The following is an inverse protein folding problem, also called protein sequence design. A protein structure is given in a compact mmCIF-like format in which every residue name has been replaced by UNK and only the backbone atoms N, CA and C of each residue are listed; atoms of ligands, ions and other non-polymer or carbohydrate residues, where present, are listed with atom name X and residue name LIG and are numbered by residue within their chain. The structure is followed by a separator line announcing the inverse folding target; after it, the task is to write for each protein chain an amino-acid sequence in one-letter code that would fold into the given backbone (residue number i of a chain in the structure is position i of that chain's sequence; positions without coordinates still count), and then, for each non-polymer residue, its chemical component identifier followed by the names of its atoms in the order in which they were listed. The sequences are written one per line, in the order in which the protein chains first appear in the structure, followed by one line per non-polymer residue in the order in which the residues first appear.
data_IF_040417874869
#
_entry.id   IF_040417874869
#
_cell.length_a   1.000
_cell.length_b   1.000
_cell.length_c   1.000
_cell.angle_alpha   90.00
_cell.angle_beta   90.00
_cell.angle_gamma   90.00
#
_symmetry.space_group_name_H-M   'P 1'
#
loop_
_entity.id
_entity.type
_entity.pdbx_description
1 polymer ?
#
# COMPACT_ATOMS: atom_id res chain seq x y z
N UNK A 1 -18.08 -4.11 1.32
CA UNK A 1 -18.05 -3.11 1.95
C UNK A 1 -17.74 -1.70 1.29
N UNK A 2 -18.25 -0.41 0.76
CA UNK A 2 -17.77 0.27 -0.10
C UNK A 2 -17.19 1.19 0.49
N UNK A 3 -17.19 1.69 1.58
CA UNK A 3 -16.30 2.42 2.38
C UNK A 3 -14.49 1.60 2.09
N UNK A 4 -14.38 0.36 2.21
CA UNK A 4 -13.40 -0.42 1.73
C UNK A 4 -12.47 -0.19 0.51
N UNK A 5 -13.73 0.06 -0.57
CA UNK A 5 -13.71 0.23 -2.05
C UNK A 5 -13.00 2.02 -1.96
N UNK A 6 -13.60 1.96 -1.30
CA UNK A 6 -13.32 3.88 -1.52
C UNK A 6 -12.15 4.45 -1.13
N UNK A 7 -11.49 3.55 0.12
CA UNK A 7 -10.23 3.74 0.77
C UNK A 7 -9.06 3.20 -0.44
N UNK A 8 -9.48 2.24 -1.51
CA UNK A 8 -8.77 1.87 -2.21
C UNK A 8 -8.21 2.53 -3.50
N UNK A 9 -9.12 3.57 -3.70
CA UNK A 9 -9.25 4.24 -5.44
C UNK A 9 -7.68 4.72 -4.87
N UNK A 10 -6.89 5.02 -6.07
CA UNK A 10 -5.38 5.46 -6.09
C UNK A 10 -5.57 7.30 -5.96
N UNK A 11 -6.83 7.74 -6.32
CA UNK A 11 -7.16 8.75 -6.47
C UNK A 11 -7.73 10.09 -5.62
N UNK A 12 -7.87 9.27 -4.39
CA UNK A 12 -8.11 9.50 -3.01
C UNK A 12 -6.78 9.92 -2.60
N UNK A 13 -5.82 9.34 -2.33
CA UNK A 13 -4.50 9.26 -2.35
C UNK A 13 -3.77 10.84 -2.41
N UNK A 14 -4.41 11.33 -3.38
CA UNK A 14 -3.75 12.55 -4.06
C UNK A 14 -4.53 13.73 -2.80
N UNK A 15 -3.90 14.83 -3.26
CA UNK A 15 -4.02 16.27 -2.68
C UNK A 15 -5.13 17.00 -3.13
N UNK A 16 -5.56 16.51 -4.53
CA UNK A 16 -6.82 17.23 -5.38
C UNK A 16 -7.77 16.78 -4.71
N UNK A 17 -7.71 15.11 -4.74
CA UNK A 17 -9.01 14.41 -4.14
C UNK A 17 -9.66 13.91 -5.00
N UNK A 18 -10.96 13.36 -5.10
CA UNK A 18 -12.12 13.07 -6.32
C UNK A 18 -13.59 13.24 -5.40
N UNK A 19 -14.31 13.88 -6.11
CA UNK A 19 -15.20 14.08 -6.57
C UNK A 19 -16.36 13.23 -6.05
N UNK A 20 -17.66 13.51 -5.29
CA UNK A 20 -18.78 12.52 -5.16
C UNK A 20 -19.42 11.69 -6.48
N UNK A 21 -19.08 11.95 -7.50
CA UNK A 21 -19.51 11.34 -8.45
C UNK A 21 -18.70 10.51 -9.47
N UNK A 22 -16.91 11.59 -8.90
CA UNK A 22 -16.05 10.36 -9.93
C UNK A 22 -15.34 8.72 -8.82
N UNK A 23 -15.78 8.77 -7.41
CA UNK A 23 -15.85 7.74 -6.56
C UNK A 23 -16.81 6.82 -6.57
N UNK A 24 -18.82 7.34 -6.82
CA UNK A 24 -19.79 6.58 -7.19
C UNK A 24 -19.54 5.80 -8.86
N UNK A 25 -18.61 6.52 -9.62
CA UNK A 25 -18.08 5.91 -11.04
C UNK A 25 -17.26 4.78 -10.49
N UNK A 26 -16.27 5.16 -10.12
CA UNK A 26 -15.11 4.41 -9.71
C UNK A 26 -15.15 2.90 -8.66
N UNK A 27 -16.24 2.98 -8.52
CA UNK A 27 -16.68 1.97 -7.44
C UNK A 27 -18.08 0.97 -8.00
N UNK A 28 -18.47 1.38 -8.99
CA UNK A 28 -19.75 0.76 -9.60
C UNK A 28 -21.38 1.06 -9.05
N UNK A 29 -21.43 2.39 -8.21
CA UNK A 29 -22.49 2.36 -7.48
C UNK A 29 -23.89 3.62 -7.91
N UNK A 30 -24.17 3.25 -9.02
CA UNK A 30 -24.88 4.30 -9.80
C UNK A 30 -26.45 4.44 -8.65
N UNK A 31 -26.91 3.92 -7.85
CA UNK A 31 -27.72 4.39 -6.50
C UNK A 31 -27.39 4.40 -5.01
N UNK A 32 -25.74 4.06 -5.31
CA UNK A 32 -25.25 4.48 -3.50
C UNK A 32 -25.79 6.15 -3.22
N UNK A 33 -26.45 5.88 -2.14
CA UNK A 33 -26.44 7.25 -1.53
C UNK A 33 -24.76 7.75 -0.87
N UNK A 34 -24.05 8.03 -2.13
CA UNK A 34 -22.32 8.21 -1.51
C UNK A 34 -22.11 9.29 -0.83
N UNK A 35 -23.24 10.24 -0.91
CA UNK A 35 -22.93 11.28 0.32
C UNK A 35 -22.93 11.24 1.84
N UNK A 36 -23.84 10.12 2.03
CA UNK A 36 -23.82 9.08 3.43
C UNK A 36 -22.75 8.29 4.14
N UNK A 37 -22.43 7.58 2.72
CA UNK A 37 -20.86 6.92 2.65
C UNK A 37 -19.34 8.07 3.20
N UNK A 38 -19.29 9.27 2.03
CA UNK A 38 -18.54 9.79 2.62
C UNK A 38 -18.52 10.49 4.13
N UNK A 39 -19.91 11.08 3.85
CA UNK A 39 -19.77 11.75 5.71
C UNK A 39 -19.56 11.03 6.79
N UNK A 40 -19.72 9.59 6.62
CA UNK A 40 -19.34 9.06 7.98
C UNK A 40 -18.17 8.55 7.80
N UNK A 41 -16.83 8.41 6.71
CA UNK A 41 -16.15 8.11 6.32
C UNK A 41 -15.51 9.54 6.99
N UNK A 42 -15.71 10.40 6.68
CA UNK A 42 -15.22 11.90 7.10
C UNK A 42 -15.51 12.28 8.69
N UNK A 43 -16.75 11.76 9.16
CA UNK A 43 -16.73 11.96 10.82
C UNK A 43 -15.60 11.04 11.75
N UNK A 44 -15.14 9.86 11.10
CA UNK A 44 -14.56 8.68 11.24
C UNK A 44 -13.18 9.10 11.14
N UNK A 45 -12.87 10.33 10.16
CA UNK A 45 -11.05 11.14 10.00
C UNK A 45 -10.66 10.29 9.13
N UNK A 46 -11.37 9.45 8.30
CA UNK A 46 -11.00 8.17 7.19
C UNK A 46 -10.38 9.23 5.90
N UNK A 47 -11.81 10.03 5.43
CA UNK A 47 -11.59 11.26 4.94
C UNK A 47 -11.90 12.68 5.25
N UNK A 48 -10.86 13.49 4.65
CA UNK A 48 -11.50 14.78 4.83
C UNK A 48 -12.20 15.54 3.32
N UNK A 49 -12.13 16.11 3.35
CA UNK A 49 -13.25 17.59 2.42
C UNK A 49 -12.01 18.64 1.89
N UNK A 50 -11.95 18.41 0.82
CA UNK A 50 -11.44 19.74 -0.23
C UNK A 50 -11.97 20.13 -1.05
N UNK A 51 -11.97 21.60 -1.26
CA UNK A 51 -12.64 22.41 -2.04
C UNK A 51 -13.85 23.00 -1.25
N UNK A 52 -14.55 24.18 -1.51
CA UNK A 52 -15.77 24.73 -1.65
C UNK A 52 -16.87 24.26 -2.19
N UNK A 53 -16.68 24.29 -3.56
CA UNK A 53 -17.50 23.95 -5.05
C UNK A 53 -16.50 23.36 -6.01
N UNK A 54 -16.81 21.87 -6.40
CA UNK A 54 -17.09 20.81 -6.01
C UNK A 54 -16.53 20.30 -4.35
N UNK A 55 -16.98 19.88 -3.63
CA UNK A 55 -16.21 19.29 -2.52
C UNK A 55 -15.95 18.26 -3.04
N UNK A 56 -14.89 18.12 -2.76
CA UNK A 56 -13.32 16.83 -3.45
C UNK A 56 -13.23 16.34 -1.79
N UNK A 57 -13.12 15.01 -2.09
CA UNK A 57 -12.80 14.12 -0.85
C UNK A 57 -11.58 13.20 -1.05
N UNK A 58 -10.36 13.21 0.09
CA UNK A 58 -9.49 13.23 0.02
C UNK A 58 -9.44 11.89 0.99
N UNK A 59 -7.99 10.94 1.26
CA UNK A 59 -7.68 10.27 2.30
C UNK A 59 -7.42 11.12 3.66
N UNK A 60 -7.82 11.45 4.78
CA UNK A 60 -6.92 12.58 5.65
C UNK A 60 -5.61 12.31 5.64
N UNK A 61 -5.13 13.65 5.84
CA UNK A 61 -3.79 13.60 6.17
C UNK A 61 -2.81 12.71 7.00
N UNK A 62 -3.51 12.23 7.97
CA UNK A 62 -3.63 11.05 8.84
C UNK A 62 -3.08 9.52 7.78
N UNK A 63 -3.95 9.15 7.06
CA UNK A 63 -4.27 8.09 5.99
C UNK A 63 -3.39 8.66 5.04
N UNK A 64 -3.12 9.60 4.44
CA UNK A 64 -2.28 10.09 3.38
C UNK A 64 -0.68 10.03 3.90
N UNK A 65 0.32 10.39 4.98
CA UNK A 65 1.34 10.17 5.69
C UNK A 65 1.23 8.98 6.07
N UNK A 66 0.89 8.22 6.41
CA UNK A 66 0.79 6.56 6.98
C UNK A 66 0.90 6.00 5.23
N UNK A 67 0.14 5.84 4.56
CA UNK A 67 0.83 5.47 3.10
C UNK A 67 1.66 6.00 2.71
N UNK A 68 2.35 7.42 2.70
CA UNK A 68 3.52 8.11 2.20
C UNK A 68 4.57 7.09 2.93
N UNK A 69 4.73 7.05 4.45
CA UNK A 69 5.95 6.19 5.33
C UNK A 69 5.89 4.70 4.26
N UNK A 70 4.95 3.82 4.30
CA UNK A 70 4.99 2.93 3.76
C UNK A 70 5.44 2.74 2.46
N UNK A 71 5.12 3.90 1.51
CA UNK A 71 6.07 3.50 0.33
C UNK A 71 7.73 3.68 0.69
N UNK A 72 7.60 5.01 1.13
CA UNK A 72 9.17 5.87 1.57
C UNK A 72 9.74 3.93 2.12
N UNK A 73 9.44 3.51 3.36
CA UNK A 73 10.04 2.21 3.94
C UNK A 73 10.03 1.21 2.34
N UNK A 74 9.38 1.03 1.82
CA UNK A 74 9.33 -0.07 0.80
C UNK A 74 10.46 0.51 0.14
N UNK A 75 10.80 1.61 -0.78
CA UNK A 75 12.18 2.22 -1.39
C UNK A 75 13.06 2.08 -1.14
N UNK A 76 13.42 1.84 0.69
CA UNK A 76 14.59 1.23 1.20
C UNK A 76 15.30 -0.06 1.00
N UNK A 77 14.18 -0.82 0.39
CA UNK A 77 15.20 -2.24 -0.43
C UNK A 77 15.72 -2.26 -1.93
N UNK A 78 16.58 -2.78 -1.45
CA UNK A 78 17.51 -2.77 -2.61
C UNK A 78 17.30 -4.37 -3.27
N UNK A 79 17.68 -4.38 -4.79
CA UNK A 79 17.58 -5.23 -5.60
C UNK A 79 18.26 -6.54 -4.67
N UNK A 80 17.79 -7.50 -4.96
CA UNK A 80 17.95 -9.28 -4.72
C UNK A 80 17.45 -9.00 -2.90
N UNK A 81 16.57 -8.08 -2.45
CA UNK A 81 16.13 -7.46 -1.24
C UNK A 81 14.10 -8.11 -1.14
N UNK A 82 13.95 -8.56 -0.01
CA UNK A 82 11.93 -8.83 0.29
C UNK A 82 11.87 -8.54 1.48
N UNK A 83 10.56 -7.99 1.79
CA UNK A 83 10.60 -7.74 3.16
C UNK A 83 8.57 -8.10 3.17
N UNK A 84 8.29 -8.05 4.36
CA UNK A 84 6.61 -8.14 4.72
C UNK A 84 5.71 -7.02 4.95
N UNK A 85 4.46 -7.20 4.43
CA UNK A 85 4.03 -5.81 4.88
C UNK A 85 3.50 -6.18 6.67
N UNK A 86 3.98 -7.33 7.42
CA UNK A 86 4.24 -7.05 9.18
C UNK A 86 5.24 -6.11 9.57
N UNK A 87 6.81 -6.43 8.40
CA UNK A 87 7.55 -6.11 8.76
C UNK A 87 7.83 -4.31 8.70
N UNK A 88 6.98 -4.03 7.77
CA UNK A 88 7.03 -2.59 7.23
C UNK A 88 6.31 -1.62 8.37
N UNK A 89 5.07 -2.55 8.97
CA UNK A 89 3.79 -2.21 10.16
C UNK A 89 4.71 -1.92 11.25
N UNK A 90 5.81 -2.37 11.59
CA UNK A 90 6.41 -3.09 12.85
C UNK A 90 7.39 -1.66 12.83
N UNK A 91 8.34 -1.56 11.54
CA UNK A 91 9.08 -0.18 11.33
C UNK A 91 8.21 1.00 11.33
N UNK A 92 7.09 1.37 11.15
CA UNK A 92 6.30 2.52 10.77
C UNK A 92 5.90 3.00 12.12
N UNK A 93 5.22 1.55 12.93
CA UNK A 93 4.24 1.91 14.22
C UNK A 93 4.92 1.15 15.21
N UNK A 94 5.22 -0.07 14.96
CA UNK A 94 6.24 -0.57 16.42
C UNK A 94 5.02 -1.82 16.18
N UNK A 95 3.98 -2.14 15.46
CA UNK A 95 3.14 -2.81 15.60
C UNK A 95 2.34 -3.91 14.11
N UNK A 96 1.86 -4.87 13.97
CA UNK A 96 1.84 -5.57 13.33
C UNK A 96 0.14 -5.10 12.27
N UNK A 97 -0.19 -3.96 13.16
CA UNK A 97 -1.93 -3.70 13.44
C UNK A 97 -2.21 -3.16 11.69
N UNK A 98 -1.21 -2.65 11.27
CA UNK A 98 -1.25 -2.25 10.01
C UNK A 98 -0.86 -2.68 8.32
N UNK A 99 -0.78 -4.05 8.67
CA UNK A 99 -0.13 -4.76 7.79
C UNK A 99 -1.15 -5.40 6.58
N UNK A 100 -2.36 -5.54 6.54
CA UNK A 100 -3.74 -5.53 5.72
C UNK A 100 -3.47 -4.00 5.01
N UNK A 101 -3.63 -3.09 5.91
CA UNK A 101 -3.59 -1.68 4.78
C UNK A 101 -2.59 -1.19 4.00
N UNK A 102 -1.71 -2.17 4.56
CA UNK A 102 0.22 -2.16 3.67
C UNK A 102 -0.55 -2.73 2.54
N UNK A 103 -0.99 -3.94 2.69
CA UNK A 103 -1.23 -4.78 1.19
C UNK A 103 -2.25 -4.42 0.23
N UNK A 104 -3.18 -3.73 0.88
CA UNK A 104 -3.95 -2.55 0.34
C UNK A 104 -3.65 -1.67 -0.58
N UNK A 105 -2.38 -0.72 0.13
CA UNK A 105 -1.83 0.23 -0.55
C UNK A 105 -0.57 -0.18 -1.47
N UNK A 106 -0.12 -1.62 -1.62
CA UNK A 106 0.30 -1.90 -2.54
C UNK A 106 -0.05 -2.38 -3.08
N UNK A 107 -1.26 -2.90 -3.52
CA UNK A 107 -2.64 -2.70 -4.59
C UNK A 107 -2.69 -1.59 -5.31
N UNK A 108 -3.17 -0.83 -4.32
CA UNK A 108 -4.15 0.55 -4.60
C UNK A 108 -2.75 1.28 -5.12
N UNK A 109 -1.43 1.69 -5.04
CA UNK A 109 -0.44 2.35 -5.56
C UNK A 109 0.16 2.61 -6.49
N UNK A 110 -0.07 2.49 -7.83
CA UNK A 110 0.88 2.85 -8.88
C UNK A 110 2.14 2.97 -8.38
N UNK A 111 2.51 3.68 -7.78
CA UNK A 111 4.10 4.66 -7.33
C UNK A 111 4.34 3.84 -6.59
N UNK A 112 4.01 2.40 -6.04
CA UNK A 112 4.18 1.72 -4.79
C UNK A 112 5.49 1.33 -5.48
N UNK A 113 7.34 1.57 -4.92
CA UNK A 113 8.06 1.21 -5.05
C UNK A 113 8.62 -0.49 -5.06
N UNK A 114 8.69 -1.05 -6.19
CA UNK A 114 8.76 -2.67 -6.47
C UNK A 114 7.93 -3.24 -5.30
N UNK A 115 6.43 -3.31 -5.60
CA UNK A 115 5.87 -4.20 -5.17
C UNK A 115 6.04 -5.60 -5.20
N UNK A 116 6.19 -5.98 -5.58
CA UNK A 116 6.70 -7.49 -6.27
C UNK A 116 7.70 -7.82 -4.90
N UNK A 117 8.63 -7.06 -3.90
CA UNK A 117 9.64 -7.52 -3.34
C UNK A 117 8.64 -7.64 -1.78
N UNK A 118 7.22 -7.14 -2.31
CA UNK A 118 6.53 -7.67 -0.47
C UNK A 118 5.87 -9.06 -0.67
N UNK A 119 6.34 -9.81 0.25
CA UNK A 119 6.03 -11.14 0.03
C UNK A 119 5.13 -11.54 1.67
N UNK A 120 4.47 -12.57 1.43
CA UNK A 120 3.75 -13.24 2.59
C UNK A 120 4.94 -13.39 3.52
N UNK A 121 4.37 -14.06 5.11
CA UNK A 121 5.75 -14.41 5.94
C UNK A 121 5.98 -16.14 5.19
N UNK A 122 7.43 -16.32 5.86
CA UNK A 122 7.91 -17.63 5.38
C UNK A 122 8.51 -17.32 3.92
N UNK A 123 8.43 -16.03 3.31
CA UNK A 123 9.29 -15.33 1.84
C UNK A 123 8.10 -16.33 0.59
N UNK A 124 6.57 -15.97 1.00
CA UNK A 124 5.79 -16.65 -0.17
C UNK A 124 5.16 -15.48 -1.01
N UNK A 125 5.38 -15.72 -2.44
CA UNK A 125 4.70 -14.86 -3.46
C UNK A 125 3.04 -15.03 -2.87
N UNK A 126 2.30 -13.95 -2.87
CA UNK A 126 0.81 -13.74 -2.43
C UNK A 126 0.31 -14.69 -4.04
N UNK A 127 -0.65 -15.79 -3.50
CA UNK A 127 -0.98 -16.59 -4.68
C UNK A 127 -2.07 -15.68 -5.78
N UNK A 128 -2.70 -15.01 -4.83
CA UNK A 128 -3.51 -14.39 -5.74
C UNK A 128 -3.18 -13.40 -6.69
N UNK A 129 -1.20 -13.42 -6.94
CA UNK A 129 -0.39 -12.31 -7.79
C UNK A 129 -1.20 -10.46 -6.90
N UNK A 130 -1.33 -10.98 -6.07
CA UNK A 130 -1.85 -9.43 -5.47
C UNK A 130 -0.38 -8.70 -5.14
N UNK A 131 0.38 -8.29 -5.18
CA UNK A 131 1.49 -7.97 -5.35
C UNK A 131 2.82 -7.79 -6.58
N UNK A 132 2.26 -8.50 -7.89
CA UNK A 132 2.85 -8.54 -8.87
C UNK A 132 1.91 -7.46 -9.59
N UNK A 133 2.65 -7.13 -10.88
CA UNK A 133 1.84 -5.85 -11.87
C UNK A 133 1.83 -7.04 -12.80
N UNK A 134 0.27 -6.76 -13.30
CA UNK A 134 -0.41 -7.38 -13.98
C UNK A 134 0.73 -9.07 -14.91
N UNK A 135 0.43 -10.11 -14.16
CA UNK A 135 1.08 -11.45 -14.59
C UNK A 135 1.02 -12.86 -14.15
N UNK A 136 0.55 -12.32 -12.54
CA UNK A 136 0.78 -13.59 -11.78
C UNK A 136 1.52 -13.81 -10.95
N UNK A 137 2.01 -15.52 -10.21
CA UNK A 137 2.60 -15.27 -9.43
C UNK A 137 3.87 -15.45 -10.32
N UNK A 138 3.96 -16.50 -11.39
CA UNK A 138 5.15 -16.45 -11.85
C UNK A 138 6.14 -14.98 -12.36
N UNK A 139 5.16 -14.16 -13.07
CA UNK A 139 5.44 -12.88 -13.54
C UNK A 139 5.93 -12.23 -12.21
N UNK A 140 5.89 -12.41 -10.92
CA UNK A 140 6.14 -11.57 -10.00
C UNK A 140 7.53 -12.48 -9.35
N UNK A 141 7.53 -13.83 -9.72
CA UNK A 141 8.90 -14.61 -9.35
C UNK A 141 10.43 -14.34 -10.62
N UNK A 142 9.83 -14.17 -11.53
CA UNK A 142 10.89 -13.46 -12.49
C UNK A 142 11.51 -12.40 -12.35
N UNK A 143 10.73 -11.20 -12.15
CA UNK A 143 10.92 -9.85 -11.28
C UNK A 143 11.41 -10.07 -10.34
N UNK A 144 11.78 -10.91 -9.60
CA UNK A 144 12.15 -11.00 -8.07
C UNK A 144 13.54 -12.02 -8.51
N UNK A 145 13.56 -12.83 -9.48
CA UNK A 145 15.02 -13.20 -9.93
C UNK A 145 15.70 -12.45 -10.49
N UNK A 146 14.85 -11.87 -11.66
CA UNK A 146 15.72 -10.58 -12.20
C UNK A 146 16.69 -9.89 -11.51
N UNK A 147 15.95 -9.64 -10.38
CA UNK A 147 16.29 -8.47 -9.41
C UNK A 147 17.10 -9.15 -8.41
N UNK A 148 17.66 -10.38 -7.95
CA UNK A 148 18.88 -11.19 -7.68
C UNK A 148 18.10 -11.98 -6.22
N UNK A 149 16.88 -11.93 -6.19
CA UNK A 149 15.87 -13.05 -4.65
C UNK A 149 16.16 -13.92 -5.35
N UNK A 150 16.76 -14.97 -4.73
CA UNK A 150 16.76 -16.47 -4.68
C UNK A 150 15.81 -16.72 -4.20
N UNK A 151 15.37 -18.05 -4.86
CA UNK A 151 13.97 -19.47 -4.12
C UNK A 151 15.08 -20.58 -3.95
N UNK A 152 14.10 -20.94 -2.92
CA UNK A 152 14.20 -22.44 -2.36
C UNK A 152 13.05 -23.19 -2.57
N UNK A 153 12.54 -23.74 -3.87
CA UNK A 153 11.15 -24.13 -3.96
C UNK A 153 10.32 -23.05 -4.68
N UNK A 154 8.87 -22.74 -3.22
CA UNK A 154 7.83 -21.90 -3.31
C UNK A 154 8.18 -20.48 -2.66
N UNK A 155 9.50 -20.83 -1.46
CA UNK A 155 9.64 -19.60 -0.97
C UNK A 155 11.02 -19.15 -1.29
N UNK A 156 10.96 -17.74 -1.06
CA UNK A 156 12.43 -17.18 -0.93
C UNK A 156 13.28 -17.10 -0.34
N UNK A 157 14.50 -17.09 -0.25
CA UNK A 157 15.88 -16.92 0.47
C UNK A 157 15.53 -16.41 1.79
N UNK A 158 15.60 -16.66 2.78
CA UNK A 158 15.38 -15.76 4.50
C UNK A 158 16.75 -15.03 4.68
N UNK A 159 17.97 -15.80 4.08
CA UNK A 159 18.72 -14.71 4.12
C UNK A 159 18.92 -13.10 3.25
N UNK A 160 17.64 -13.00 2.41
CA UNK A 160 17.21 -12.04 1.95
C UNK A 160 16.48 -11.12 2.03
N UNK A 161 15.66 -11.43 3.56
CA UNK A 161 15.13 -11.00 4.06
C UNK A 161 15.10 -9.29 4.75
N UNK A 162 14.79 -8.59 4.46
CA UNK A 162 14.90 -7.02 5.58
C UNK A 162 13.94 -7.24 6.26
N UNK A 163 14.47 -7.46 7.74
CA UNK A 163 13.62 -6.82 8.80
C UNK A 163 12.83 -5.18 9.53
N UNK A 164 12.16 -5.45 10.12
CA UNK A 164 11.54 -4.09 10.50
C UNK A 164 12.92 -2.87 11.15
N UNK A 165 13.58 -3.66 11.83
CA UNK A 165 14.74 -3.03 12.51
C UNK A 165 15.92 -2.24 11.64
N UNK A 166 16.02 -3.11 10.56
CA UNK A 166 16.94 -2.73 9.11
C UNK A 166 16.10 -1.73 8.44
N UNK A 167 14.94 -1.96 7.89
CA UNK A 167 14.33 -0.84 7.52
C UNK A 167 14.52 0.40 7.97
N UNK A 168 13.79 0.33 9.31
CA UNK A 168 14.12 2.09 10.20
C UNK A 168 15.50 2.38 10.39
N UNK A 169 16.47 1.68 10.63
CA UNK A 169 17.86 1.78 10.67
C UNK A 169 18.38 2.69 9.24
N UNK A 170 17.55 1.58 8.15
CA UNK A 170 17.97 2.61 6.61
C UNK A 170 16.91 4.01 6.45
N UNK A 171 15.86 4.36 7.13
CA UNK A 171 14.75 5.36 6.91
C UNK A 171 15.47 6.31 7.93
N UNK A 172 16.05 6.42 8.97
CA UNK A 172 16.66 7.26 9.79
C UNK A 172 18.21 7.52 9.37
N UNK A 173 18.59 6.95 8.57
CA UNK A 173 20.13 7.20 8.14
C UNK A 173 19.97 8.20 7.05
N UNK A 174 18.63 8.13 6.05
CA UNK A 174 18.46 8.45 4.84
C UNK A 174 17.79 10.40 5.36
N UNK A 175 17.10 10.02 6.58
CA UNK A 175 16.63 11.35 6.86
C UNK A 175 17.80 12.27 7.63
N UNK A 176 18.81 12.15 8.10
CA UNK A 176 19.90 12.72 8.08
C UNK A 176 20.97 13.18 7.06
N UNK A 177 20.91 12.70 5.97
CA UNK A 177 21.34 13.48 4.57
C UNK A 177 20.46 14.53 3.57
#
# INVERSE_FOLDING_TARGET
MRAKQILELPQMATADGMEAAEIAAAIGCDECNIYRVLRLMELHRLLESTGVKPRRWRLSARLHTMGAVYVRLASRLRPGEWTTSGDISIAARGDTRAATAISDAVRAAPSFPHPERILLDGGRIDPTGRHGRDGGIDRCRELLEQQGVRFAGEAADPAQRVLWDELRRRDEAAGHA
#
